data_IF_897328052116
#
_entry.id   IF_897328052116
#
_cell.length_a   1.000
_cell.length_b   1.000
_cell.length_c   1.000
_cell.angle_alpha   90.00
_cell.angle_beta   90.00
_cell.angle_gamma   90.00
#
_symmetry.space_group_name_H-M   'P 1'
#
loop_
_entity.id
_entity.type
_entity.pdbx_description
1 polymer ?
#
# COMPACT_ATOMS: atom_id res chain seq x y z
N UNK A 1 -20.93 25.93 16.73
CA UNK A 1 -19.97 25.60 18.44
C UNK A 1 -18.63 25.90 17.85
N UNK A 2 -18.56 26.49 18.77
CA UNK A 2 -16.88 27.32 18.17
C UNK A 2 -15.59 27.63 19.78
N UNK A 3 -16.62 26.25 20.20
CA UNK A 3 -15.59 27.06 22.28
C UNK A 3 -14.46 25.74 21.94
N UNK A 4 -14.31 24.94 21.37
CA UNK A 4 -13.08 23.48 21.13
C UNK A 4 -11.85 23.63 20.50
N UNK A 5 -12.19 24.95 19.76
CA UNK A 5 -11.07 25.41 18.37
C UNK A 5 -9.77 25.37 19.52
N UNK A 6 -10.28 26.69 20.34
CA UNK A 6 -9.42 27.11 20.85
C UNK A 6 -8.61 26.22 21.89
N UNK A 7 -8.85 25.12 22.59
CA UNK A 7 -8.50 24.20 23.35
C UNK A 7 -7.55 22.95 23.19
N UNK A 8 -7.21 23.39 21.72
CA UNK A 8 -6.05 22.24 21.30
C UNK A 8 -4.47 23.28 21.45
N UNK A 9 -4.48 24.42 21.66
CA UNK A 9 -3.20 25.34 21.88
C UNK A 9 -2.67 24.88 23.38
N UNK A 10 -1.11 24.51 22.89
CA UNK A 10 -0.29 24.29 23.83
C UNK A 10 -0.28 22.97 24.34
N UNK A 11 -1.65 21.89 23.63
CA UNK A 11 -1.58 20.42 23.65
C UNK A 11 -0.37 19.89 23.29
N UNK A 12 0.01 19.20 24.26
CA UNK A 12 1.72 17.89 23.25
C UNK A 12 0.80 17.07 22.01
N UNK A 13 1.61 17.24 20.89
CA UNK A 13 1.35 16.41 19.76
C UNK A 13 2.52 15.47 19.79
N UNK A 14 1.68 14.13 19.36
CA UNK A 14 2.19 12.68 19.75
C UNK A 14 1.89 12.29 18.18
N UNK A 15 3.08 11.24 17.54
CA UNK A 15 3.16 10.57 16.38
C UNK A 15 2.13 9.45 16.96
N UNK A 16 1.34 8.76 15.57
CA UNK A 16 0.46 7.78 16.03
C UNK A 16 0.93 6.52 16.28
N UNK A 17 2.54 6.39 16.69
CA UNK A 17 3.19 5.50 17.70
C UNK A 17 3.47 5.50 19.42
N UNK A 18 2.87 6.98 19.31
CA UNK A 18 3.33 7.82 21.35
C UNK A 18 4.66 8.31 21.34
N UNK A 19 5.29 8.68 20.20
CA UNK A 19 6.47 9.46 20.09
C UNK A 19 5.96 11.21 20.19
N UNK A 20 6.49 11.94 21.18
CA UNK A 20 6.74 13.38 21.27
C UNK A 20 7.01 13.95 19.71
N UNK A 21 5.96 14.33 19.12
CA UNK A 21 6.59 15.60 18.15
C UNK A 21 6.60 16.87 18.23
N UNK A 22 5.75 17.24 19.22
CA UNK A 22 5.61 18.44 19.55
C UNK A 22 5.17 19.60 20.42
N UNK A 23 4.18 20.63 20.25
CA UNK A 23 3.41 21.35 20.78
C UNK A 23 2.60 22.43 19.91
N UNK A 24 1.39 21.94 20.56
CA UNK A 24 0.60 23.33 19.45
C UNK A 24 0.72 24.71 19.79
N UNK A 25 1.38 25.54 19.43
CA UNK A 25 1.48 26.71 19.16
C UNK A 25 0.10 27.72 18.82
N UNK A 26 -0.43 27.55 17.41
CA UNK A 26 -1.80 28.56 17.22
C UNK A 26 -2.23 27.33 16.14
N UNK A 27 -3.82 28.17 16.00
CA UNK A 27 -4.58 27.41 14.86
C UNK A 27 -4.63 28.99 13.93
N UNK A 28 -4.73 28.28 12.45
CA UNK A 28 -4.79 29.64 11.70
C UNK A 28 -6.31 28.93 10.68
N UNK A 29 -7.50 29.86 10.62
CA UNK A 29 -8.54 29.27 10.49
C UNK A 29 -9.13 30.06 9.08
N UNK A 30 -10.03 29.44 7.57
CA UNK A 30 -10.87 30.11 7.19
C UNK A 30 -11.24 31.23 7.25
N UNK A 31 -12.00 31.63 6.39
CA UNK A 31 -13.01 32.96 6.67
C UNK A 31 -14.23 32.37 7.71
N UNK A 32 -14.76 31.31 7.10
CA UNK A 32 -15.96 30.70 7.50
C UNK A 32 -15.71 30.58 8.99
N UNK A 33 -14.52 30.46 9.92
CA UNK A 33 -13.89 30.18 11.13
C UNK A 33 -13.86 28.41 11.33
N UNK A 34 -13.54 27.78 10.12
CA UNK A 34 -12.92 26.06 10.01
C UNK A 34 -11.63 26.18 10.56
N UNK A 35 -11.30 25.52 10.97
CA UNK A 35 -9.54 25.80 10.91
C UNK A 35 -8.84 25.05 10.01
N UNK A 36 -7.76 25.56 9.18
CA UNK A 36 -6.86 24.86 8.01
C UNK A 36 -5.90 24.72 8.41
N UNK A 37 -5.08 25.42 9.65
CA UNK A 37 -3.74 24.34 9.78
C UNK A 37 -2.98 24.75 11.31
N UNK A 38 -2.51 24.37 11.57
CA UNK A 38 -2.41 24.02 12.95
C UNK A 38 -0.35 24.02 12.79
N UNK A 39 -0.27 25.18 13.45
CA UNK A 39 1.47 25.31 13.75
C UNK A 39 1.59 24.67 15.27
N UNK A 40 3.01 24.39 15.06
CA UNK A 40 3.59 23.02 15.92
C UNK A 40 5.15 23.58 16.35
N UNK A 41 5.33 23.77 17.08
CA UNK A 41 6.82 23.66 17.39
C UNK A 41 7.85 22.13 17.98
N UNK A 42 8.34 21.68 16.69
CA UNK A 42 9.02 20.93 17.11
C UNK A 42 10.05 20.42 17.55
N UNK A 43 10.33 21.34 18.34
CA UNK A 43 11.95 22.05 18.84
C UNK A 43 12.85 21.89 18.05
N UNK A 44 13.80 20.92 17.86
CA UNK A 44 15.10 21.61 16.62
C UNK A 44 14.61 21.14 15.59
N UNK A 45 13.36 20.82 15.07
CA UNK A 45 13.25 20.54 13.55
C UNK A 45 12.01 22.22 13.25
N UNK A 46 12.49 23.02 14.53
CA UNK A 46 11.68 23.98 14.43
C UNK A 46 10.27 23.92 13.75
N UNK A 47 9.55 25.44 13.65
CA UNK A 47 8.08 25.64 13.24
C UNK A 47 7.79 24.90 12.25
N UNK A 48 6.27 24.11 12.56
CA UNK A 48 5.81 23.63 11.53
C UNK A 48 4.34 23.82 10.86
N UNK A 49 3.79 23.87 10.36
CA UNK A 49 2.12 24.36 9.96
C UNK A 49 1.58 23.20 9.11
N UNK A 50 0.78 22.75 9.72
CA UNK A 50 0.15 21.50 9.22
C UNK A 50 -1.39 21.52 8.78
N UNK A 51 -2.00 20.71 7.96
CA UNK A 51 -3.35 20.83 7.75
C UNK A 51 -3.74 20.01 8.95
N UNK A 52 -5.27 20.33 9.57
CA UNK A 52 -6.26 20.18 10.88
C UNK A 52 -6.27 18.99 10.43
N UNK A 53 -6.81 18.17 9.67
CA UNK A 53 -7.19 16.98 9.04
C UNK A 53 -5.85 15.72 9.07
N UNK A 54 -5.14 16.20 9.29
CA UNK A 54 -3.66 15.23 9.88
C UNK A 54 -3.72 15.23 11.26
N UNK A 55 -4.70 15.68 12.08
CA UNK A 55 -5.03 15.81 13.65
C UNK A 55 -6.03 14.55 14.12
N UNK A 56 -5.74 14.20 15.30
CA UNK A 56 -6.83 13.66 15.50
C UNK A 56 -6.67 13.99 17.35
N UNK A 57 -7.20 14.30 18.01
CA UNK A 57 -7.58 14.94 19.31
C UNK A 57 -8.21 13.50 20.25
N UNK A 58 -7.50 13.53 21.06
CA UNK A 58 -7.31 12.23 22.16
C UNK A 58 -7.20 12.85 23.54
N UNK A 59 -8.56 13.08 24.61
CA UNK A 59 -8.29 14.07 25.06
C UNK A 59 -7.75 15.04 25.58
N UNK A 60 -6.19 15.09 26.32
CA UNK A 60 -5.18 16.22 26.23
C UNK A 60 -3.96 16.16 25.53
N UNK A 61 -4.03 15.29 24.93
CA UNK A 61 -3.03 15.14 23.78
C UNK A 61 -3.54 15.44 22.15
N UNK A 62 -2.66 15.44 21.06
CA UNK A 62 -2.79 15.93 19.99
C UNK A 62 -2.06 14.62 18.96
N UNK A 63 -2.61 13.68 18.48
CA UNK A 63 -2.30 12.68 17.65
C UNK A 63 -1.83 13.02 15.97
N UNK A 64 -0.65 13.34 15.69
CA UNK A 64 -0.56 13.64 14.03
C UNK A 64 -0.46 12.28 13.47
N UNK A 65 -0.91 12.35 12.26
CA UNK A 65 -1.13 11.40 11.15
C UNK A 65 -0.20 12.05 9.87
N UNK A 66 0.54 10.82 9.50
CA UNK A 66 1.55 11.27 8.32
C UNK A 66 0.84 11.79 6.96
N UNK A 67 0.87 12.72 5.90
CA UNK A 67 0.15 12.81 4.98
C UNK A 67 -0.25 12.05 4.32
N UNK A 68 0.98 11.00 3.03
CA UNK A 68 0.82 9.84 3.14
C UNK A 68 -0.42 8.74 3.45
N UNK A 69 -0.49 8.54 4.86
CA UNK A 69 -1.42 7.88 4.99
C UNK A 69 -2.84 8.39 4.56
N UNK A 70 -3.25 9.88 5.03
CA UNK A 70 -4.43 10.30 4.83
C UNK A 70 -4.70 10.20 3.27
N UNK A 71 -3.60 10.17 2.31
CA UNK A 71 -3.81 11.11 0.97
C UNK A 71 -3.81 9.32 0.49
N UNK A 72 -3.34 8.59 0.81
CA UNK A 72 -4.04 7.14 0.38
C UNK A 72 -4.95 6.12 1.32
N UNK A 73 -5.27 6.84 2.18
CA UNK A 73 -6.61 6.35 1.98
C UNK A 73 -7.71 6.83 2.04
N UNK A 74 -7.73 8.32 1.39
CA UNK A 74 -8.49 9.06 -0.06
C UNK A 74 -8.38 8.53 -1.33
N UNK A 75 -7.41 8.32 -1.47
CA UNK A 75 -7.51 7.79 -3.48
C UNK A 75 -7.88 6.30 -2.79
N UNK A 76 -7.55 5.52 -2.41
CA UNK A 76 -8.00 4.07 -1.94
C UNK A 76 -9.38 3.89 -2.07
N UNK A 77 -9.97 4.97 -1.37
CA UNK A 77 -11.87 5.12 -1.21
C UNK A 77 -12.08 5.68 -2.30
N UNK A 78 -11.65 6.71 -3.04
CA UNK A 78 -12.17 7.50 -4.13
C UNK A 78 -11.55 6.11 -5.72
N UNK A 79 -11.14 5.63 -5.29
CA UNK A 79 -10.93 4.75 -6.54
C UNK A 79 -11.76 3.79 -6.72
N UNK A 80 -11.91 2.94 -5.58
CA UNK A 80 -12.93 1.82 -5.37
C UNK A 80 -13.83 2.18 -5.81
N UNK A 81 -14.67 3.76 -5.25
CA UNK A 81 -16.03 4.21 -5.36
C UNK A 81 -16.25 4.29 -7.47
N UNK A 82 -15.02 4.77 -7.68
CA UNK A 82 -15.18 4.90 -8.84
C UNK A 82 -15.57 3.76 -9.61
N UNK A 83 -14.45 3.01 -9.50
CA UNK A 83 -14.21 1.79 -10.21
C UNK A 83 -15.63 0.71 -10.00
N UNK A 84 -16.24 0.84 -8.66
CA UNK A 84 -17.14 -0.29 -9.04
C UNK A 84 -18.66 0.67 -9.80
N UNK A 85 -18.40 1.90 -9.47
CA UNK A 85 -19.63 3.03 -10.14
C UNK A 85 -19.53 2.47 -12.00
N UNK A 86 -18.33 2.40 -12.66
CA UNK A 86 -18.16 2.13 -14.00
C UNK A 86 -18.16 0.91 -14.33
N UNK A 87 -18.37 -0.07 -13.45
CA UNK A 87 -18.41 -1.54 -13.82
C UNK A 87 -20.16 -1.56 -13.74
N UNK A 88 -20.60 -1.01 -13.10
CA UNK A 88 -22.12 -0.57 -12.82
C UNK A 88 -22.58 -0.25 -13.98
N UNK A 89 -22.32 0.78 -14.35
CA UNK A 89 -22.25 1.50 -15.73
C UNK A 89 -22.27 0.97 -16.77
N UNK A 90 -20.72 -0.01 -17.08
CA UNK A 90 -21.07 -1.05 -18.58
C UNK A 90 -21.88 -2.08 -18.06
N UNK A 91 -22.03 -2.44 -17.01
CA UNK A 91 -23.65 -3.53 -17.11
C UNK A 91 -24.59 -2.74 -17.85
N UNK A 92 -25.12 -1.89 -17.02
CA UNK A 92 -26.34 -0.99 -17.58
C UNK A 92 -26.53 -0.89 -18.90
N UNK A 93 -25.22 -0.63 -19.62
CA UNK A 93 -25.10 0.20 -21.07
C UNK A 93 -25.12 -1.33 -22.00
N UNK A 94 -24.65 -2.40 -21.53
CA UNK A 94 -24.71 -3.59 -22.11
C UNK A 94 -25.99 -4.51 -22.23
N UNK A 95 -26.62 -4.19 -21.28
CA UNK A 95 -28.24 -4.50 -21.05
C UNK A 95 -29.21 -3.73 -21.84
N UNK A 96 -29.49 -2.60 -21.94
CA UNK A 96 -30.60 -1.73 -22.21
C UNK A 96 -29.71 -0.40 -23.39
N UNK A 97 -29.84 -1.56 -24.74
CA UNK A 97 -28.85 -0.71 -26.01
C UNK A 97 -29.34 0.88 -26.50
N UNK A 98 -30.09 0.95 -25.80
CA UNK A 98 -31.14 2.77 -26.63
C UNK A 98 -30.74 4.04 -25.06
N UNK A 99 -29.81 3.92 -24.57
CA UNK A 99 -29.32 5.10 -23.50
C UNK A 99 -27.90 5.56 -23.64
N UNK A 100 -27.41 5.33 -24.46
CA UNK A 100 -26.26 5.60 -24.85
C UNK A 100 -25.59 6.80 -24.89
N UNK A 101 -26.11 7.96 -25.09
CA UNK A 101 -25.63 9.36 -25.18
C UNK A 101 -25.54 10.15 -23.90
N UNK A 102 -26.53 9.45 -22.94
CA UNK A 102 -25.95 9.97 -21.29
C UNK A 102 -25.41 9.35 -20.60
N UNK A 103 -24.86 7.76 -20.46
CA UNK A 103 -24.26 6.74 -20.09
C UNK A 103 -22.69 7.05 -21.05
N UNK A 104 -22.51 7.47 -21.98
CA UNK A 104 -21.27 7.76 -22.79
C UNK A 104 -20.88 9.21 -22.04
N UNK A 105 -22.10 9.99 -21.65
CA UNK A 105 -21.06 11.00 -20.94
C UNK A 105 -20.72 10.51 -19.35
N UNK A 106 -21.23 9.90 -18.81
CA UNK A 106 -21.31 9.35 -17.50
C UNK A 106 -20.06 8.88 -17.61
N UNK A 107 -19.46 7.79 -18.50
CA UNK A 107 -18.65 7.08 -18.95
C UNK A 107 -17.42 7.80 -18.76
N UNK A 108 -17.27 9.06 -20.06
CA UNK A 108 -16.13 9.92 -19.66
C UNK A 108 -16.07 10.72 -18.44
N UNK A 109 -16.98 11.10 -17.94
CA UNK A 109 -16.84 11.59 -16.43
C UNK A 109 -15.69 11.16 -15.51
N UNK A 110 -16.34 9.42 -15.48
CA UNK A 110 -15.22 8.74 -14.46
C UNK A 110 -14.51 8.50 -14.97
N UNK A 111 -13.73 8.42 -16.02
CA UNK A 111 -12.79 8.40 -16.96
C UNK A 111 -11.85 9.33 -16.77
N UNK A 112 -12.54 10.66 -16.93
CA UNK A 112 -11.51 11.31 -16.41
C UNK A 112 -11.16 11.88 -15.16
N UNK A 113 -12.29 11.20 -13.84
CA UNK A 113 -11.63 11.26 -12.93
C UNK A 113 -10.72 10.06 -12.00
N UNK A 114 -11.07 8.94 -12.86
CA UNK A 114 -9.75 8.04 -12.87
C UNK A 114 -8.37 8.55 -13.31
N UNK A 115 -8.44 8.81 -14.52
CA UNK A 115 -7.47 10.32 -14.94
C UNK A 115 -6.64 11.03 -13.54
N UNK A 116 -7.29 11.23 -12.88
CA UNK A 116 -7.10 12.18 -11.75
C UNK A 116 -6.95 11.71 -10.87
N UNK A 117 -6.82 10.49 -10.41
CA UNK A 117 -6.81 9.57 -9.49
C UNK A 117 -5.63 9.14 -9.36
N UNK A 118 -5.83 8.79 -10.73
CA UNK A 118 -4.35 7.94 -11.02
C UNK A 118 -3.12 8.94 -10.95
N UNK A 119 -3.09 10.20 -11.34
CA UNK A 119 -1.93 11.73 -10.87
C UNK A 119 -1.40 11.66 -9.45
N UNK A 120 -2.59 11.84 -8.70
CA UNK A 120 -2.64 11.94 -7.45
C UNK A 120 -2.05 10.07 -6.40
N UNK A 121 -2.31 9.69 -7.37
CA UNK A 121 -1.66 8.11 -6.91
C UNK A 121 -0.76 8.51 -7.30
N UNK A 122 0.07 8.89 -8.58
CA UNK A 122 1.73 9.15 -8.91
C UNK A 122 2.24 9.45 -7.45
N UNK A 123 1.66 11.02 -7.01
CA UNK A 123 2.13 11.59 -5.76
C UNK A 123 2.94 10.89 -4.72
N UNK A 124 1.15 10.25 -4.10
CA UNK A 124 1.58 9.31 -2.93
C UNK A 124 2.45 8.20 -3.05
N UNK A 125 2.93 7.14 -4.84
CA UNK A 125 3.46 6.25 -4.68
C UNK A 125 4.78 7.01 -4.78
N UNK A 126 5.30 8.12 -4.81
CA UNK A 126 6.65 8.60 -4.84
C UNK A 126 7.01 9.34 -3.50
N UNK A 127 5.61 9.50 -2.56
CA UNK A 127 6.15 10.02 -1.25
C UNK A 127 6.14 8.39 -0.68
N UNK A 128 5.67 7.36 -0.40
CA UNK A 128 5.89 6.46 0.16
C UNK A 128 7.19 5.42 0.00
N UNK A 129 7.64 5.71 -1.52
CA UNK A 129 8.79 5.39 -1.77
C UNK A 129 9.98 5.84 -0.91
N UNK A 130 10.12 7.51 -1.17
CA UNK A 130 11.21 8.04 -0.03
C UNK A 130 10.86 8.22 1.23
N UNK A 131 10.18 8.05 1.63
CA UNK A 131 9.42 7.90 3.03
C UNK A 131 10.08 5.53 3.46
N UNK A 132 10.26 5.03 2.35
CA UNK A 132 10.80 3.76 2.69
C UNK A 132 12.70 3.92 2.84
N UNK A 133 12.90 5.00 1.82
CA UNK A 133 14.44 4.74 1.80
C UNK A 133 14.79 5.92 3.23
N UNK A 134 14.21 7.21 3.74
CA UNK A 134 13.94 7.40 5.04
C UNK A 134 14.12 6.06 5.83
N UNK A 135 13.46 5.32 6.37
CA UNK A 135 13.37 4.59 7.32
C UNK A 135 14.62 3.18 6.76
N UNK A 136 15.07 2.92 5.23
CA UNK A 136 16.53 2.10 5.19
C UNK A 136 17.65 3.12 6.14
N UNK A 137 17.84 4.10 5.83
CA UNK A 137 18.96 5.08 5.97
C UNK A 137 19.07 5.25 7.62
N UNK A 138 17.64 5.37 7.95
CA UNK A 138 17.54 5.05 9.63
C UNK A 138 17.77 4.14 10.64
N UNK A 139 17.36 2.94 9.73
CA UNK A 139 17.55 1.64 10.22
C UNK A 139 18.86 1.25 10.33
N UNK A 140 19.90 1.61 9.11
CA UNK A 140 21.24 1.04 8.77
C UNK A 140 21.79 2.07 10.15
N UNK A 141 21.65 3.20 10.13
CA UNK A 141 22.32 3.99 11.13
C UNK A 141 22.20 3.76 12.18
N UNK A 142 21.18 2.97 13.20
CA UNK A 142 20.67 2.68 14.39
C UNK A 142 21.71 1.78 14.60
N UNK A 143 21.60 0.60 13.55
CA UNK A 143 22.22 -0.28 13.55
C UNK A 143 23.68 -0.49 13.72
N UNK A 144 24.35 0.12 13.28
CA UNK A 144 25.90 1.17 13.54
C UNK A 144 25.93 0.94 14.55
N UNK A 145 25.47 2.01 15.12
CA UNK A 145 25.05 2.57 16.99
C UNK A 145 25.01 1.44 17.11
N UNK A 146 24.27 0.04 17.41
CA UNK A 146 23.90 -0.88 18.34
C UNK A 146 25.39 -1.71 17.89
N UNK A 147 26.08 -1.77 17.21
CA UNK A 147 27.21 -2.23 16.90
C UNK A 147 28.29 -1.65 17.64
N UNK A 148 28.60 -0.52 17.50
CA UNK A 148 30.10 0.19 18.21
C UNK A 148 29.39 -0.08 19.02
N UNK A 149 28.41 0.43 19.93
CA UNK A 149 27.87 0.35 21.51
C UNK A 149 28.81 -1.22 21.79
N UNK A 150 28.66 -2.22 21.23
CA UNK A 150 28.72 -3.41 21.61
C UNK A 150 30.51 -3.68 21.36
N UNK A 151 31.07 -2.68 20.21
CA UNK A 151 32.42 -2.76 20.77
C UNK A 151 32.84 -1.91 21.94
N UNK A 152 32.25 -0.96 21.99
CA UNK A 152 32.24 -0.08 23.09
C UNK A 152 32.43 -0.90 24.44
N UNK A 153 31.64 -1.71 24.68
CA UNK A 153 31.34 -2.67 25.63
C UNK A 153 32.40 -3.96 26.06
N UNK A 154 32.82 -4.31 24.90
CA UNK A 154 33.93 -5.13 25.00
C UNK A 154 35.50 -4.45 25.20
N UNK A 155 35.61 -3.14 24.88
CA UNK A 155 37.00 -2.69 25.13
C UNK A 155 37.18 -1.62 26.45
N UNK A 156 35.69 -1.82 27.18
CA UNK A 156 35.54 -1.44 28.58
C UNK A 156 35.41 0.01 28.62
N UNK A 157 34.87 0.47 27.47
CA UNK A 157 34.69 2.48 27.35
C UNK A 157 33.89 2.66 27.76
N UNK A 158 32.73 1.77 27.54
CA UNK A 158 31.61 1.83 28.64
C UNK A 158 30.54 0.86 29.80
N UNK A 159 29.99 1.28 30.59
CA UNK A 159 29.59 0.41 31.51
C UNK A 159 28.53 -0.66 30.88
N UNK A 160 28.55 -1.79 31.62
CA UNK A 160 27.52 -2.80 31.50
C UNK A 160 25.93 -2.08 31.15
N UNK A 161 25.68 -1.25 32.57
CA UNK A 161 24.50 -0.11 32.53
C UNK A 161 24.43 0.61 30.97
N UNK A 162 25.22 1.36 30.65
CA UNK A 162 25.29 2.32 29.65
C UNK A 162 24.67 1.38 27.92
N UNK A 163 25.32 0.23 28.05
CA UNK A 163 25.48 -0.37 26.90
C UNK A 163 24.10 -1.26 27.26
N UNK A 164 23.44 -1.49 28.14
CA UNK A 164 22.14 -2.07 28.21
C UNK A 164 20.70 -0.83 27.99
N UNK A 165 21.27 0.14 28.35
CA UNK A 165 20.27 1.47 27.80
C UNK A 165 20.37 1.40 26.57
N UNK A 166 21.33 1.16 25.86
CA UNK A 166 21.72 1.66 24.10
C UNK A 166 20.71 1.20 23.48
N UNK A 167 21.35 -0.57 23.86
CA UNK A 167 20.77 -1.60 22.90
C UNK A 167 19.06 -1.49 23.20
N UNK A 168 18.97 -0.91 24.48
CA UNK A 168 17.04 -0.81 24.47
C UNK A 168 16.58 0.34 23.75
N UNK A 169 17.02 1.35 24.05
CA UNK A 169 17.10 2.48 23.12
C UNK A 169 16.74 2.31 21.62
N UNK A 170 17.77 1.65 20.96
CA UNK A 170 17.97 0.84 19.78
C UNK A 170 17.10 0.28 19.03
N UNK A 171 17.02 -0.85 19.96
CA UNK A 171 15.81 -2.27 19.64
C UNK A 171 14.33 -1.34 19.75
N UNK A 172 14.06 -0.37 20.54
CA UNK A 172 12.56 0.30 20.64
C UNK A 172 12.43 0.86 19.35
N UNK A 173 13.49 1.72 18.84
CA UNK A 173 13.47 2.58 17.48
C UNK A 173 13.69 1.62 16.27
N UNK A 174 14.23 0.48 16.34
CA UNK A 174 14.16 -0.78 15.52
C UNK A 174 12.57 -1.17 15.28
N UNK A 175 12.12 -1.40 16.27
CA UNK A 175 10.74 -2.04 16.09
C UNK A 175 9.45 -1.33 16.09
N UNK A 176 9.64 0.36 16.37
CA UNK A 176 8.86 1.28 15.76
C UNK A 176 8.97 1.62 13.88
N UNK A 177 10.26 1.71 14.18
CA UNK A 177 10.61 1.41 12.14
C UNK A 177 10.37 0.14 11.14
N UNK A 178 10.15 -0.73 11.83
CA UNK A 178 9.76 -2.09 11.42
C UNK A 178 8.34 -1.85 10.96
N UNK A 179 7.45 -1.61 12.24
CA UNK A 179 6.26 -1.19 12.36
C UNK A 179 5.66 -0.48 11.22
N UNK A 180 6.40 0.75 11.20
CA UNK A 180 5.96 1.54 10.11
C UNK A 180 6.62 0.99 8.65
N UNK A 181 7.56 0.51 8.42
CA UNK A 181 8.00 0.24 7.09
C UNK A 181 6.64 -1.11 6.77
N UNK A 182 5.89 -2.12 7.26
CA UNK A 182 4.93 -2.49 7.35
C UNK A 182 4.08 -2.10 6.45
N UNK A 183 3.66 -1.22 7.69
CA UNK A 183 2.38 -0.08 7.07
C UNK A 183 2.67 0.78 5.98
N UNK A 184 3.63 1.36 5.87
CA UNK A 184 3.81 1.95 4.35
C UNK A 184 3.92 0.89 3.07
N UNK A 185 4.79 -0.16 3.31
CA UNK A 185 4.72 -1.65 2.19
C UNK A 185 3.27 -2.08 2.05
N UNK A 186 2.49 -1.83 2.62
CA UNK A 186 1.27 -2.57 2.82
C UNK A 186 0.18 -1.81 2.06
N UNK A 187 0.56 -0.49 2.66
CA UNK A 187 -0.33 0.37 1.51
C UNK A 187 0.40 0.55 -0.08
N UNK A 188 1.11 0.32 0.03
CA UNK A 188 1.74 0.51 -1.36
C UNK A 188 1.38 -0.66 -2.29
N UNK A 189 1.45 -1.80 -1.50
CA UNK A 189 0.85 -3.37 -2.57
C UNK A 189 -0.78 -2.96 -2.49
N UNK A 190 -1.46 -2.20 -1.91
CA UNK A 190 -3.20 -2.22 -1.71
C UNK A 190 -3.63 -0.87 -3.01
N UNK A 191 -2.31 -0.23 -2.94
CA UNK A 191 -2.52 1.16 -4.05
C UNK A 191 -2.21 0.23 -5.22
N UNK A 192 -1.32 -0.31 -5.65
CA UNK A 192 -0.73 -1.08 -6.63
C UNK A 192 -2.11 -2.26 -7.20
N UNK A 193 -2.22 -3.25 -6.50
CA UNK A 193 -3.50 -3.94 -6.31
C UNK A 193 -4.81 -3.04 -7.20
N UNK A 194 -5.33 -2.26 -7.02
CA UNK A 194 -6.37 -1.23 -7.32
C UNK A 194 -5.65 -0.42 -8.54
N UNK A 195 -4.60 -0.60 -8.64
CA UNK A 195 -3.98 -0.03 -10.59
C UNK A 195 -4.13 -0.97 -11.04
N UNK A 196 -4.31 -1.86 -10.98
CA UNK A 196 -4.23 -3.23 -11.68
C UNK A 196 -5.83 -3.23 -12.27
N UNK A 197 -6.75 -3.43 -10.79
CA UNK A 197 -8.23 -3.59 -11.63
C UNK A 197 -8.71 -1.98 -12.30
N UNK A 198 -8.12 -1.02 -12.33
CA UNK A 198 -8.41 -0.15 -12.97
C UNK A 198 -7.90 0.14 -14.25
N UNK A 199 -6.79 -0.70 -14.65
CA UNK A 199 -6.26 -0.97 -15.74
C UNK A 199 -7.05 -2.34 -16.43
N UNK A 200 -7.56 -3.67 -16.18
CA UNK A 200 -8.38 -4.38 -16.71
C UNK A 200 -10.22 -3.64 -16.78
N UNK A 201 -10.46 -2.53 -16.00
CA UNK A 201 -11.62 -2.34 -16.76
C UNK A 201 -11.88 -1.52 -17.09
N UNK A 202 -10.14 -0.50 -17.45
CA UNK A 202 -10.39 0.43 -18.70
C UNK A 202 -9.67 -0.04 -20.35
N UNK A 203 -8.90 -0.82 -20.28
CA UNK A 203 -8.67 -1.89 -21.13
C UNK A 203 -10.33 -2.25 -22.57
N UNK A 204 -9.62 -1.38 -23.56
CA UNK A 204 -10.91 -1.92 -24.28
C UNK A 204 -10.76 -3.73 -24.67
N UNK A 205 -11.81 -4.45 -24.51
CA UNK A 205 -11.72 -5.92 -24.10
C UNK A 205 -11.63 -6.56 -25.89
N UNK A 206 -11.34 -5.78 -26.76
CA UNK A 206 -11.01 -6.30 -28.11
C UNK A 206 -9.55 -6.08 -28.33
N UNK A 207 -8.77 -5.69 -27.64
CA UNK A 207 -6.49 -6.20 -27.74
C UNK A 207 -6.52 -6.91 -27.32
N UNK A 208 -6.83 -7.95 -26.38
CA UNK A 208 -6.49 -8.77 -25.51
C UNK A 208 -6.44 -10.15 -26.74
N UNK A 209 -7.44 -10.27 -27.15
CA UNK A 209 -7.44 -11.26 -28.29
C UNK A 209 -6.60 -11.26 -29.34
N UNK A 210 -6.54 -9.81 -30.51
CA UNK A 210 -5.61 -9.26 -31.07
C UNK A 210 -3.84 -9.75 -31.43
N UNK A 211 -3.30 -9.29 -29.75
CA UNK A 211 -2.07 -9.12 -29.47
C UNK A 211 -1.87 -10.29 -29.28
N UNK A 212 -2.53 -11.57 -28.52
CA UNK A 212 -2.48 -13.30 -27.75
C UNK A 212 -2.43 -13.62 -29.61
N UNK A 213 -3.05 -13.49 -30.89
CA UNK A 213 -2.96 -14.08 -31.95
C UNK A 213 -2.06 -13.44 -32.70
N UNK A 214 -1.69 -12.06 -32.47
CA UNK A 214 -0.73 -11.62 -33.66
C UNK A 214 1.09 -12.21 -33.60
N UNK A 215 1.33 -12.50 -32.05
CA UNK A 215 1.96 -13.06 -31.94
C UNK A 215 2.49 -14.37 -32.43
N UNK A 216 1.63 -15.15 -32.79
CA UNK A 216 1.33 -16.26 -33.34
C UNK A 216 1.50 -15.99 -34.91
N UNK A 217 1.10 -14.74 -35.95
CA UNK A 217 0.62 -14.45 -36.87
C UNK A 217 1.45 -13.94 -37.58
N UNK A 218 2.71 -13.06 -37.14
CA UNK A 218 3.74 -11.94 -37.01
C UNK A 218 5.17 -13.09 -37.57
N UNK A 219 4.89 -13.84 -38.65
CA UNK A 219 6.20 -13.93 -39.34
C UNK A 219 6.10 -13.98 -40.71
N UNK A 220 5.87 -12.62 -41.11
CA UNK A 220 6.19 -12.61 -42.32
C UNK A 220 7.50 -12.06 -42.76
N UNK A 221 8.30 -12.98 -43.61
CA UNK A 221 9.27 -12.52 -44.63
C UNK A 221 10.25 -13.53 -44.91
N UNK A 222 10.23 -14.64 -45.00
CA UNK A 222 10.98 -15.21 -45.81
C UNK A 222 10.52 -16.87 -46.94
N UNK A 223 10.66 -16.44 -48.24
CA UNK A 223 10.70 -17.41 -48.97
C UNK A 223 10.22 -19.06 -48.54
N UNK A 224 9.12 -19.27 -49.51
CA UNK A 224 8.64 -20.87 -49.87
C UNK A 224 9.41 -21.79 -50.22
N UNK A 225 9.52 -22.87 -49.58
CA UNK A 225 9.77 -24.07 -50.19
C UNK A 225 9.65 -25.13 -49.32
N UNK A 226 8.57 -26.03 -49.41
CA UNK A 226 7.55 -26.53 -48.78
C UNK A 226 8.24 -27.62 -47.64
N UNK A 227 7.02 -27.60 -46.33
CA UNK A 227 7.12 -29.22 -45.86
C UNK A 227 5.61 -29.40 -45.26
N UNK A 228 5.44 -30.73 -45.94
CA UNK A 228 3.88 -31.74 -45.55
C UNK A 228 4.18 -31.64 -44.16
N UNK A 229 3.37 -30.86 -43.40
CA UNK A 229 3.38 -31.66 -42.11
C UNK A 229 1.74 -32.71 -41.98
N UNK A 230 2.87 -33.88 -41.80
CA UNK A 230 1.74 -35.37 -41.73
C UNK A 230 1.75 -35.29 -40.02
N UNK A 231 0.16 -35.55 -39.98
CA UNK A 231 -0.47 -35.80 -38.48
C UNK A 231 0.21 -36.90 -37.83
N UNK A 232 0.50 -37.41 -36.50
CA UNK A 232 1.18 -38.66 -36.45
C UNK A 232 -0.28 -39.01 -35.67
N UNK A 233 -0.07 -40.12 -36.07
CA UNK A 233 -1.44 -41.19 -35.54
C UNK A 233 -1.38 -41.71 -34.10
N UNK A 234 -2.16 -42.13 -33.43
CA UNK A 234 -2.34 -42.49 -31.81
C UNK A 234 -1.98 -43.86 -31.77
N UNK A 235 -0.97 -44.50 -30.75
CA UNK A 235 -0.85 -46.04 -30.79
C UNK A 235 -1.82 -46.38 -30.25
N UNK A 236 -2.52 -48.09 -30.64
CA UNK A 236 -3.53 -48.62 -30.14
C UNK A 236 -3.25 -49.25 -29.14
N UNK A 237 -3.86 -49.60 -28.48
CA UNK A 237 -3.72 -50.90 -27.11
C UNK A 237 -3.25 -52.40 -27.40
N UNK A 238 -2.48 -52.93 -26.91
CA UNK A 238 -2.89 -54.51 -26.44
C UNK A 238 -1.44 -54.54 -25.63
N UNK A 239 -2.07 -55.74 -24.57
CA UNK A 239 -1.91 -56.03 -23.36
C UNK A 239 -0.40 -57.17 -23.76
N UNK A 240 0.25 -57.09 -22.36
CA UNK A 240 0.46 -58.54 -21.45
C UNK A 240 1.49 -58.14 -20.64
N UNK A 241 1.31 -58.76 -19.62
CA UNK A 241 2.51 -59.24 -18.31
C UNK A 241 3.20 -58.35 -17.48
N UNK A 242 2.67 -58.53 -16.32
CA UNK A 242 3.49 -57.94 -14.74
C UNK A 242 4.79 -59.54 -14.70
N UNK A 243 5.28 -59.58 -13.43
CA UNK A 243 5.38 -58.29 -12.25
C UNK A 243 7.07 -58.57 -11.94
N UNK A 244 7.85 -57.53 -10.91
CA UNK A 244 8.68 -57.39 -10.73
C UNK A 244 8.94 -56.63 -9.97
N UNK A 245 9.13 -57.14 -8.25
CA UNK A 245 9.15 -55.96 -6.76
C UNK A 245 10.60 -55.71 -6.91
N UNK A 246 10.16 -54.41 -5.41
CA UNK A 246 10.61 -53.84 -4.91
C UNK A 246 11.39 -52.43 -4.79
N UNK A 247 10.75 -51.33 -3.90
CA UNK A 247 11.02 -51.45 -2.45
C UNK A 247 11.27 -49.78 -2.02
N UNK A 248 11.06 -49.40 -1.13
CA UNK A 248 11.08 -48.17 -0.14
C UNK A 248 11.59 -46.41 -1.30
N UNK A 249 11.21 -45.86 -0.29
CA UNK A 249 10.70 -44.86 1.22
C UNK A 249 10.53 -43.79 0.91
N UNK A 250 9.48 -42.65 2.00
CA UNK A 250 9.73 -41.86 3.00
C UNK A 250 9.59 -40.11 1.39
N UNK A 251 8.91 -39.59 1.93
CA UNK A 251 8.02 -39.05 3.28
C UNK A 251 7.65 -37.39 3.48
N UNK A 252 6.26 -37.38 3.91
CA UNK A 252 6.10 -35.84 4.75
C UNK A 252 5.98 -34.64 3.94
N UNK A 253 4.22 -34.28 4.77
CA UNK A 253 3.62 -33.41 4.42
C UNK A 253 4.13 -31.78 4.66
N UNK A 254 3.99 -30.89 4.11
CA UNK A 254 4.24 -29.21 5.52
C UNK A 254 2.53 -28.85 5.20
N UNK A 255 1.81 -28.57 6.17
CA UNK A 255 0.73 -27.66 6.55
C UNK A 255 1.28 -26.63 6.62
N UNK A 256 0.59 -25.51 6.11
CA UNK A 256 0.75 -23.99 6.17
C UNK A 256 -0.25 -23.86 7.42
N UNK A 257 -0.09 -23.10 8.44
CA UNK A 257 -0.87 -22.29 9.15
C UNK A 257 -1.50 -20.59 8.60
N UNK A 258 -3.14 -21.17 8.20
CA UNK A 258 -4.02 -19.55 8.21
C UNK A 258 -4.66 -19.42 8.91
N UNK A 259 -4.51 -18.69 10.30
CA UNK A 259 -5.33 -18.52 10.92
C UNK A 259 -5.53 -17.42 12.06
N UNK A 260 -4.69 -16.21 11.88
CA UNK A 260 -4.76 -15.07 12.63
C UNK A 260 -5.24 -13.52 12.27
N UNK A 261 -5.17 -13.32 10.89
CA UNK A 261 -5.59 -12.27 10.22
C UNK A 261 -6.66 -11.85 10.26
N UNK A 262 -7.76 -12.64 10.53
CA UNK A 262 -9.33 -12.31 10.54
C UNK A 262 -10.16 -11.61 11.65
N UNK A 263 -9.41 -11.37 12.49
CA UNK A 263 -9.84 -11.17 13.66
C UNK A 263 -9.92 -9.28 13.80
N UNK A 264 -9.14 -8.98 12.82
CA UNK A 264 -9.01 -7.35 13.30
C UNK A 264 -9.96 -6.58 12.91
N UNK A 265 -10.25 -6.85 11.75
CA UNK A 265 -11.31 -6.30 10.77
C UNK A 265 -12.80 -6.22 11.11
N UNK A 266 -13.09 -7.56 12.11
CA UNK A 266 -14.35 -7.67 12.63
C UNK A 266 -14.40 -6.70 13.64
N UNK A 267 -13.56 -6.23 14.16
CA UNK A 267 -13.94 -5.31 15.34
C UNK A 267 -14.43 -4.01 14.94
N UNK A 268 -13.91 -3.33 13.71
CA UNK A 268 -14.39 -2.20 13.37
C UNK A 268 -15.56 -1.41 12.83
N UNK A 269 -16.56 -3.36 12.22
CA UNK A 269 -17.41 -2.93 11.77
C UNK A 269 -18.96 -2.77 12.82
N UNK A 270 -18.61 -3.03 13.91
CA UNK A 270 -19.79 -2.81 14.71
C UNK A 270 -19.76 -1.38 16.10
N UNK A 271 -19.01 -0.72 15.38
CA UNK A 271 -19.43 0.66 15.94
C UNK A 271 -19.55 1.73 14.51
N UNK A 272 -21.02 1.26 14.25
CA UNK A 272 -21.76 2.79 13.37
C UNK A 272 -23.05 2.66 13.78
#
# INVERSE_FOLDING_TARGET
>A
MTQDNASIVGKPVKDMYGTTFGTVLGILTHIDGSIQTVGIDCGSEGFKQIPYEQFVLQGDIVIYIPGWRIDAQKILREKRLTLRRLKALTDIMSEHGEEKTDGDLIHDTYKTKLMELDESESKVKDELVARLDELDNQEKAVKVILFDAKVQHRSDEISDAASESIQMHCNNLLERLSHERVEVTNVQRRIEEMSLESMELTQPKEEMVQESAVSYLDTSGNTLSGQEYVLPKPPTENSDSSPGMYAEQQGNQKESSELNESDWMSRMEQNN
#
